data_IF_619920288604
#
_entry.id   IF_619920288604
#
_cell.length_a   1.000
_cell.length_b   1.000
_cell.length_c   1.000
_cell.angle_alpha   90.00
_cell.angle_beta   90.00
_cell.angle_gamma   90.00
#
_symmetry.space_group_name_H-M   'P 1'
#
loop_
_entity.id
_entity.type
_entity.pdbx_description
1 polymer ?
#
# COMPACT_ATOMS: atom_id res chain seq x y z
N UNK A 1 -22.39 51.39 -1.65
CA UNK A 1 -20.82 50.85 -2.09
C UNK A 1 -20.06 50.12 -1.02
N UNK A 2 -19.61 50.69 0.20
CA UNK A 2 -19.33 50.13 1.31
C UNK A 2 -20.02 48.97 1.77
N UNK A 3 -21.23 48.75 1.91
CA UNK A 3 -21.65 47.41 2.00
C UNK A 3 -21.32 46.34 0.61
N UNK A 4 -21.02 46.81 -0.45
CA UNK A 4 -21.23 45.57 -1.77
C UNK A 4 -19.92 45.39 -1.41
N UNK A 5 -18.58 45.50 -1.26
CA UNK A 5 -17.27 45.64 -1.12
C UNK A 5 -17.20 44.63 -0.35
N UNK A 6 -17.99 44.59 1.15
CA UNK A 6 -17.70 43.58 2.59
C UNK A 6 -18.20 42.43 2.05
N UNK A 7 -19.40 42.71 1.54
CA UNK A 7 -19.69 41.17 1.14
C UNK A 7 -19.15 40.37 -0.45
N UNK A 8 -18.21 41.36 -1.04
CA UNK A 8 -17.24 40.80 -2.24
C UNK A 8 -16.32 40.02 -1.26
N UNK A 9 -15.97 40.88 -0.49
CA UNK A 9 -14.36 40.64 0.06
C UNK A 9 -14.79 39.30 1.42
N UNK A 10 -15.75 39.54 1.82
CA UNK A 10 -16.42 37.93 2.76
C UNK A 10 -16.72 36.78 1.84
N UNK A 11 -16.95 37.02 0.32
CA UNK A 11 -16.88 36.12 -0.38
C UNK A 11 -15.55 35.14 -0.85
N UNK A 12 -14.78 36.45 -1.54
CA UNK A 12 -13.64 36.08 -1.76
C UNK A 12 -12.73 35.03 -0.57
N UNK A 13 -13.06 35.19 0.79
CA UNK A 13 -12.54 34.25 1.58
C UNK A 13 -13.45 33.00 2.44
N UNK A 14 -14.84 33.30 1.93
CA UNK A 14 -15.73 31.73 2.48
C UNK A 14 -15.43 30.61 1.01
N UNK A 15 -15.33 31.49 -0.16
CA UNK A 15 -15.68 30.55 -1.33
C UNK A 15 -14.08 29.37 -1.30
N UNK A 16 -13.29 29.79 -1.26
CA UNK A 16 -12.22 29.36 -0.93
C UNK A 16 -11.94 28.10 0.19
N UNK A 17 -12.40 28.76 1.11
CA UNK A 17 -12.67 28.09 2.87
C UNK A 17 -14.00 26.77 2.70
N UNK A 18 -14.55 27.11 2.04
CA UNK A 18 -15.57 26.07 1.64
C UNK A 18 -15.36 25.00 0.53
N UNK A 19 -14.70 25.07 -0.82
CA UNK A 19 -13.86 24.49 -1.27
C UNK A 19 -13.05 23.66 -0.66
N UNK A 20 -12.10 24.36 -0.39
CA UNK A 20 -10.79 23.58 0.95
C UNK A 20 -11.53 22.80 1.61
N UNK A 21 -12.73 22.95 2.50
CA UNK A 21 -13.04 22.04 3.10
C UNK A 21 -13.85 20.78 2.19
N UNK A 22 -14.36 21.24 1.20
CA UNK A 22 -15.22 20.32 0.54
C UNK A 22 -14.16 19.06 -0.17
N UNK A 23 -12.91 19.50 -0.60
CA UNK A 23 -11.82 18.47 -1.16
C UNK A 23 -11.41 18.26 0.07
N UNK A 24 -11.37 18.24 1.10
CA UNK A 24 -10.42 17.88 2.64
C UNK A 24 -11.40 16.37 2.51
N UNK A 25 -12.52 17.15 3.03
CA UNK A 25 -14.26 15.70 3.27
C UNK A 25 -14.18 14.64 2.16
N UNK A 26 -14.10 14.91 0.64
CA UNK A 26 -13.41 14.22 0.02
C UNK A 26 -12.37 13.07 0.18
N UNK A 27 -11.22 13.54 0.17
CA UNK A 27 -9.83 12.70 0.27
C UNK A 27 -9.78 12.22 1.79
N UNK A 28 -10.75 12.38 2.76
CA UNK A 28 -10.62 11.50 4.05
C UNK A 28 -11.62 10.62 3.72
N UNK A 29 -10.68 9.25 3.99
CA UNK A 29 -11.42 7.88 4.37
C UNK A 29 -12.81 7.85 5.37
N UNK A 30 -13.51 7.43 4.56
CA UNK A 30 -14.67 7.40 5.69
C UNK A 30 -15.12 5.38 6.38
N UNK A 31 -15.23 5.48 7.13
CA UNK A 31 -15.29 4.31 7.56
C UNK A 31 -16.75 3.58 6.97
N UNK A 32 -16.34 1.82 6.29
CA UNK A 32 -17.22 1.35 5.22
C UNK A 32 -17.51 0.02 5.91
N UNK A 33 -16.42 -0.59 6.40
CA UNK A 33 -16.66 -2.39 7.05
C UNK A 33 -16.86 -2.92 6.06
N UNK A 34 -16.26 -3.07 4.86
CA UNK A 34 -17.44 -3.87 3.38
C UNK A 34 -17.10 -5.45 3.97
N UNK A 35 -18.01 -6.32 3.19
CA UNK A 35 -18.14 -7.67 3.60
C UNK A 35 -16.81 -8.31 2.62
N UNK A 36 -15.78 -9.35 2.95
CA UNK A 36 -14.92 -9.76 2.18
C UNK A 36 -15.87 -10.36 1.08
N UNK A 37 -15.38 -10.39 -0.26
CA UNK A 37 -15.57 -11.48 -1.18
C UNK A 37 -15.48 -12.72 -0.50
N UNK A 38 -15.98 -14.12 -1.44
CA UNK A 38 -15.51 -15.44 -0.98
C UNK A 38 -14.49 -15.84 -1.96
N UNK A 39 -13.84 -16.71 -0.68
CA UNK A 39 -12.75 -17.22 -0.71
C UNK A 39 -11.38 -16.15 -0.17
N UNK A 40 -11.88 -14.59 0.50
CA UNK A 40 -10.64 -14.00 1.02
C UNK A 40 -11.38 -14.60 2.68
N UNK A 41 -10.14 -14.28 3.02
CA UNK A 41 -10.49 -14.65 5.01
C UNK A 41 -9.64 -13.69 6.15
N UNK A 42 -10.32 -13.29 6.68
CA UNK A 42 -10.27 -12.07 7.61
C UNK A 42 -9.18 -12.78 8.11
N UNK A 43 -8.13 -12.13 8.71
CA UNK A 43 -6.85 -12.30 9.60
C UNK A 43 -8.05 -12.57 11.38
N UNK A 44 -8.93 -11.86 11.59
CA UNK A 44 -9.33 -11.48 12.93
C UNK A 44 -10.30 -13.31 12.87
N UNK A 45 -10.46 -13.64 12.01
CA UNK A 45 -11.06 -14.84 12.27
C UNK A 45 -10.51 -16.27 12.63
N UNK A 46 -11.16 -16.97 13.21
CA UNK A 46 -10.72 -18.43 13.28
C UNK A 46 -9.75 -19.26 12.51
N UNK A 47 -10.45 -19.28 11.65
CA UNK A 47 -9.62 -19.57 10.10
C UNK A 47 -8.02 -18.47 9.91
N UNK A 48 -8.34 -17.32 9.75
CA UNK A 48 -7.44 -16.23 9.42
C UNK A 48 -6.60 -16.51 10.48
N UNK A 49 -6.80 -16.65 12.00
CA UNK A 49 -5.07 -16.61 13.00
C UNK A 49 -4.45 -18.31 12.94
N UNK A 50 -5.84 -19.15 12.63
CA UNK A 50 -5.12 -20.67 12.44
C UNK A 50 -4.07 -20.69 10.99
N UNK A 51 -4.47 -19.95 9.84
CA UNK A 51 -3.72 -20.14 8.88
C UNK A 51 -2.26 -19.24 9.22
N UNK A 52 -2.34 -17.96 10.01
CA UNK A 52 -1.38 -17.25 10.43
C UNK A 52 -0.11 -18.47 11.34
N UNK A 53 -0.17 -18.79 12.64
CA UNK A 53 -0.18 -19.92 13.19
C UNK A 53 0.27 -20.57 12.62
N UNK A 54 -0.23 -21.44 11.70
CA UNK A 54 0.72 -22.12 10.36
C UNK A 54 1.52 -21.66 9.47
N UNK A 55 1.54 -20.41 9.19
CA UNK A 55 2.40 -20.10 7.84
C UNK A 55 3.92 -20.76 8.00
N UNK A 56 4.24 -20.62 7.05
CA UNK A 56 6.02 -21.45 6.65
C UNK A 56 6.61 -20.21 6.62
N UNK A 57 6.05 -18.82 6.20
CA UNK A 57 6.57 -17.64 5.97
C UNK A 57 6.22 -16.50 6.80
N UNK A 58 6.58 -15.92 7.37
CA UNK A 58 6.12 -15.04 8.30
C UNK A 58 7.19 -14.15 9.30
N UNK A 59 8.23 -14.15 8.24
CA UNK A 59 9.55 -13.18 9.16
C UNK A 59 9.39 -12.58 9.55
N UNK A 60 8.92 -11.13 9.14
CA UNK A 60 8.60 -9.81 9.02
C UNK A 60 6.95 -9.14 9.43
N UNK A 61 6.36 -10.33 9.90
CA UNK A 61 5.01 -10.09 9.91
C UNK A 61 4.55 -9.12 11.11
N UNK A 62 5.40 -9.64 12.78
CA UNK A 62 5.04 -8.66 13.66
C UNK A 62 6.07 -7.82 13.77
N UNK A 63 7.06 -7.35 13.01
CA UNK A 63 7.55 -6.08 12.88
C UNK A 63 6.56 -4.98 11.83
N UNK A 64 6.31 -5.64 10.62
CA UNK A 64 5.01 -4.62 10.12
C UNK A 64 4.03 -4.52 10.87
N UNK A 65 3.40 -5.21 11.30
CA UNK A 65 2.50 -5.06 12.53
C UNK A 65 2.18 -4.22 13.42
N UNK A 66 3.78 -3.80 14.08
CA UNK A 66 3.70 -2.53 15.19
C UNK A 66 4.06 -1.70 14.88
N UNK A 67 4.55 -1.34 13.11
CA UNK A 67 4.84 -0.30 12.31
C UNK A 67 3.66 0.07 11.10
N UNK A 68 2.55 -0.82 11.50
CA UNK A 68 1.42 -0.16 10.33
C UNK A 68 1.48 0.77 10.71
N UNK A 69 0.40 1.31 9.60
CA UNK A 69 -0.06 2.62 9.61
C UNK A 69 -1.21 2.58 8.51
N UNK A 70 -3.01 2.54 8.89
CA UNK A 70 -3.59 2.92 7.98
C UNK A 70 -3.85 4.36 7.16
N UNK A 71 -4.31 4.53 6.10
CA UNK A 71 -4.12 5.46 5.04
C UNK A 71 -5.14 6.75 5.35
N UNK A 72 -4.37 7.63 5.59
CA UNK A 72 -4.96 8.97 5.75
C UNK A 72 -5.75 9.45 4.91
N UNK A 73 -5.15 9.49 3.59
CA UNK A 73 -6.35 9.93 2.53
C UNK A 73 -6.46 8.83 1.60
N UNK A 74 -7.56 8.69 0.73
CA UNK A 74 -8.00 7.51 -0.12
C UNK A 74 -6.75 7.24 -1.25
N UNK A 75 -5.92 8.47 -1.53
CA UNK A 75 -4.87 8.04 -2.40
C UNK A 75 -3.71 7.48 -1.72
N UNK A 76 -3.36 7.43 -0.17
CA UNK A 76 -2.46 7.18 -0.03
C UNK A 76 -2.00 5.79 0.50
N UNK A 77 -2.77 4.96 -0.20
CA UNK A 77 -2.15 3.42 0.26
C UNK A 77 -0.34 3.05 0.10
N UNK A 78 0.05 3.70 -0.79
CA UNK A 78 1.49 3.18 -1.51
C UNK A 78 2.10 4.43 -0.26
N UNK A 79 1.75 5.24 0.23
CA UNK A 79 2.53 6.36 1.11
C UNK A 79 2.36 5.69 2.71
N UNK A 80 1.07 5.13 2.77
CA UNK A 80 0.74 4.24 4.24
C UNK A 80 1.83 3.28 4.21
N UNK A 81 1.69 2.20 3.31
CA UNK A 81 2.82 0.97 2.72
C UNK A 81 3.87 1.32 2.80
N UNK A 82 4.09 2.16 2.70
CA UNK A 82 5.79 2.83 2.54
C UNK A 82 6.33 2.98 3.71
N UNK A 83 5.44 4.13 4.95
CA UNK A 83 5.57 4.62 6.03
C UNK A 83 5.99 3.27 6.68
N UNK A 84 4.83 2.25 6.87
CA UNK A 84 5.25 1.29 7.46
C UNK A 84 6.85 0.13 7.17
N UNK A 85 6.90 0.05 6.04
CA UNK A 85 8.05 -0.41 5.91
C UNK A 85 9.81 0.71 6.30
N UNK A 86 9.46 2.11 5.63
CA UNK A 86 10.63 2.89 6.35
C UNK A 86 10.63 2.97 7.74
N UNK A 87 9.31 2.82 8.54
CA UNK A 87 9.64 2.58 10.17
C UNK A 87 9.86 1.41 10.54
N UNK A 88 9.60 -0.07 9.87
CA UNK A 88 10.28 -0.91 10.33
C UNK A 88 11.52 -0.86 9.75
N UNK A 89 11.98 -0.42 9.15
CA UNK A 89 13.42 -0.37 8.68
C UNK A 89 14.59 0.69 9.83
N UNK A 90 13.73 0.95 10.86
CA UNK A 90 14.18 1.91 12.22
C UNK A 90 14.04 3.23 11.56
N UNK A 91 13.64 3.55 10.51
CA UNK A 91 13.67 5.56 10.11
C UNK A 91 12.07 5.48 11.19
N UNK A 92 11.87 6.84 11.65
CA UNK A 92 10.89 7.24 11.96
C UNK A 92 9.71 8.41 10.98
N UNK A 93 9.05 8.19 10.87
CA UNK A 93 8.17 8.95 9.69
C UNK A 93 6.67 8.22 10.01
N UNK A 94 5.88 9.64 9.29
CA UNK A 94 4.25 9.54 9.30
C UNK A 94 4.31 9.90 8.14
N UNK A 95 2.86 9.92 7.79
CA UNK A 95 2.64 10.36 5.97
C UNK A 95 2.74 11.32 5.54
N UNK A 96 3.05 12.35 6.51
CA UNK A 96 3.05 14.11 6.00
C UNK A 96 4.68 13.67 6.11
N UNK A 97 5.67 13.24 6.74
CA UNK A 97 6.97 13.71 6.44
C UNK A 97 7.79 12.86 5.77
N UNK A 98 6.72 11.53 5.12
CA UNK A 98 7.32 10.73 4.36
C UNK A 98 7.86 11.44 3.20
N UNK A 99 7.19 12.66 2.44
CA UNK A 99 7.54 13.44 1.82
C UNK A 99 8.23 14.44 1.95
N UNK A 100 9.61 14.54 1.80
CA UNK A 100 10.86 15.26 2.52
C UNK A 100 11.43 15.77 0.60
N UNK A 101 12.40 16.79 0.77
CA UNK A 101 12.84 17.03 -0.31
C UNK A 101 12.85 16.05 -1.30
N UNK A 102 13.63 14.83 -1.38
CA UNK A 102 14.12 13.95 -2.27
C UNK A 102 12.90 13.30 -2.69
N UNK A 103 12.08 12.75 -2.02
CA UNK A 103 11.23 12.40 -2.43
C UNK A 103 9.64 13.38 -3.04
N UNK A 104 9.77 14.40 -2.88
CA UNK A 104 9.21 15.95 -3.62
C UNK A 104 9.77 15.45 -4.99
N UNK A 105 10.99 15.42 -5.27
CA UNK A 105 11.78 15.48 -6.26
C UNK A 105 11.18 13.95 -7.60
N UNK A 106 11.12 12.84 -6.85
CA UNK A 106 10.27 11.90 -7.55
C UNK A 106 9.05 11.87 -8.00
N UNK A 107 8.06 12.71 -7.33
CA UNK A 107 6.60 12.73 -6.92
C UNK A 107 6.01 13.17 -5.94
N UNK A 108 5.60 14.44 -6.38
CA UNK A 108 5.10 15.58 -5.12
C UNK A 108 4.05 15.39 -4.55
N UNK A 109 4.30 15.53 -3.54
CA UNK A 109 2.66 14.74 -2.49
C UNK A 109 1.25 15.37 -2.99
N UNK A 110 1.30 16.56 -3.73
CA UNK A 110 0.21 17.00 -4.29
C UNK A 110 -0.09 16.22 -5.44
N UNK A 111 0.48 15.81 -6.27
CA UNK A 111 0.48 15.12 -7.22
C UNK A 111 -0.28 13.11 -6.98
N UNK A 112 0.44 12.79 -5.52
CA UNK A 112 0.16 11.69 -4.90
C UNK A 112 -1.39 11.66 -4.09
N UNK A 113 -1.23 13.24 -3.57
CA UNK A 113 -2.86 13.24 -3.22
C UNK A 113 -4.71 13.42 -4.22
N UNK A 114 -3.89 13.70 -5.28
CA UNK A 114 -5.33 14.03 -6.18
C UNK A 114 -5.28 12.47 -7.16
N UNK A 115 -3.49 11.69 -7.38
CA UNK A 115 -3.62 11.12 -8.24
C UNK A 115 -3.18 9.37 -7.86
N UNK A 116 -2.75 9.24 -6.47
CA UNK A 116 -2.03 8.34 -6.72
C UNK A 116 -0.83 7.44 -6.23
N UNK A 117 -0.58 6.79 -6.72
CA UNK A 117 1.32 6.38 -7.32
C UNK A 117 1.15 5.01 -7.82
N UNK A 118 2.00 5.04 -8.85
CA UNK A 118 2.25 3.97 -9.91
C UNK A 118 3.61 3.26 -9.16
N UNK A 119 3.75 1.87 -9.20
CA UNK A 119 4.87 1.00 -9.45
C UNK A 119 5.82 1.75 -8.99
N UNK A 120 6.20 2.10 -10.02
CA UNK A 120 7.81 3.19 -10.53
C UNK A 120 7.72 4.19 -9.93
N UNK A 121 6.68 4.98 -9.40
CA UNK A 121 6.49 6.44 -7.84
C UNK A 121 7.11 5.86 -7.14
N UNK A 122 6.13 4.27 -6.36
CA UNK A 122 6.64 3.96 -5.23
C UNK A 122 8.03 3.01 -5.11
N UNK A 123 8.84 2.32 -5.91
CA UNK A 123 10.12 2.21 -5.97
C UNK A 123 10.93 3.40 -5.75
N UNK A 124 10.85 4.60 -7.01
CA UNK A 124 11.23 5.83 -6.68
C UNK A 124 11.58 6.69 -5.07
N UNK A 125 10.17 6.56 -4.32
CA UNK A 125 10.09 7.14 -3.40
C UNK A 125 10.54 6.51 -2.13
N UNK A 126 10.75 5.28 -2.41
CA UNK A 126 11.47 4.37 -1.07
C UNK A 126 12.88 4.56 -1.27
N UNK A 127 13.87 4.93 -2.25
CA UNK A 127 14.75 4.77 -3.11
C UNK A 127 15.40 5.82 -2.77
N UNK A 128 14.35 7.16 -3.13
CA UNK A 128 14.67 8.54 -2.59
C UNK A 128 15.15 8.85 -0.64
N UNK A 129 14.19 8.10 -0.12
CA UNK A 129 14.43 7.95 1.19
C UNK A 129 15.55 6.98 1.90
N UNK A 130 16.39 6.73 0.50
CA UNK A 130 17.91 5.87 0.88
C UNK A 130 17.88 4.48 1.27
N UNK A 131 16.61 4.06 0.62
CA UNK A 131 16.51 2.21 0.62
C UNK A 131 17.03 1.89 -0.29
N UNK A 132 17.23 0.53 -0.14
CA UNK A 132 17.36 -0.46 -1.58
C UNK A 132 16.07 -1.33 -2.40
N UNK A 133 15.75 -0.90 -3.15
CA UNK A 133 14.56 -1.35 -3.74
C UNK A 133 14.45 -2.03 -5.10
N UNK A 134 14.31 -3.50 -4.77
CA UNK A 134 13.89 -4.08 -6.18
C UNK A 134 12.83 -4.27 -6.37
N UNK A 135 12.46 -3.87 -8.01
CA UNK A 135 10.78 -3.39 -8.64
C UNK A 135 10.84 -4.53 -9.96
N UNK A 136 9.66 -5.54 -9.99
CA UNK A 136 9.59 -5.75 -10.77
C UNK A 136 7.74 -6.28 -11.28
N UNK A 137 7.21 -5.91 -12.28
CA UNK A 137 5.97 -5.54 -13.14
C UNK A 137 5.31 -7.29 -13.13
N UNK A 138 4.31 -7.79 -12.57
CA UNK A 138 3.41 -9.09 -12.62
C UNK A 138 3.84 -9.67 -13.94
N UNK A 139 4.11 -8.84 -15.07
CA UNK A 139 3.99 -9.38 -16.28
C UNK A 139 5.19 -10.03 -16.86
N UNK A 140 6.57 -9.38 -15.37
CA UNK A 140 7.92 -9.63 -16.15
C UNK A 140 8.42 -11.39 -15.34
N UNK A 141 7.60 -12.20 -14.59
CA UNK A 141 7.34 -13.42 -14.04
C UNK A 141 6.19 -14.44 -14.33
N UNK A 142 6.57 -15.71 -14.52
CA UNK A 142 5.58 -16.63 -13.96
C UNK A 142 5.21 -16.58 -12.35
N UNK A 143 4.01 -17.37 -12.47
CA UNK A 143 3.24 -18.13 -11.13
C UNK A 143 4.52 -18.28 -10.47
N UNK A 144 4.52 -19.54 -10.71
CA UNK A 144 5.87 -20.39 -9.94
C UNK A 144 7.27 -19.13 -9.37
N UNK A 145 8.23 -18.99 -10.48
CA UNK A 145 9.11 -17.38 -10.12
C UNK A 145 8.15 -16.53 -9.16
N UNK A 146 7.38 -15.94 -8.97
CA UNK A 146 6.63 -15.27 -7.70
C UNK A 146 6.61 -15.76 -6.30
N UNK A 147 6.37 -16.99 -6.70
CA UNK A 147 6.31 -17.95 -5.38
C UNK A 147 6.80 -18.25 -4.75
N UNK A 148 8.40 -18.35 -5.77
CA UNK A 148 9.66 -18.95 -5.46
C UNK A 148 10.01 -17.52 -4.41
N UNK A 149 9.87 -16.41 -5.05
CA UNK A 149 9.95 -15.41 -4.71
C UNK A 149 9.30 -14.97 -3.11
N UNK A 150 8.57 -14.73 -3.00
CA UNK A 150 7.45 -14.75 -1.84
C UNK A 150 7.83 -15.55 -1.02
N UNK A 151 8.48 -17.06 -1.07
CA UNK A 151 8.91 -17.79 -0.17
C UNK A 151 10.47 -17.20 0.57
N UNK A 152 10.98 -17.05 -0.75
CA UNK A 152 12.50 -16.57 -0.02
C UNK A 152 12.31 -15.29 0.62
N UNK A 153 11.55 -14.17 0.33
CA UNK A 153 11.47 -12.91 0.60
C UNK A 153 10.82 -12.70 1.77
N UNK A 154 10.03 -13.64 2.33
CA UNK A 154 9.01 -13.39 3.74
C UNK A 154 9.90 -14.66 4.33
N UNK A 155 10.80 -14.99 4.19
CA UNK A 155 11.73 -15.97 4.90
C UNK A 155 12.63 -15.34 5.92
N UNK A 156 12.70 -14.67 5.36
CA UNK A 156 13.90 -13.18 5.64
C UNK A 156 13.82 -12.07 6.41
N UNK A 157 14.30 -11.72 7.52
CA UNK A 157 14.07 -10.50 8.40
C UNK A 157 14.61 -9.37 7.50
N UNK A 158 13.56 -8.09 7.54
CA UNK A 158 14.02 -6.98 6.87
C UNK A 158 14.42 -6.67 5.12
N UNK A 159 13.27 -7.80 4.96
CA UNK A 159 13.13 -7.63 3.06
C UNK A 159 11.86 -7.51 3.00
N UNK A 160 11.33 -6.51 3.12
CA UNK A 160 9.38 -6.23 3.23
C UNK A 160 9.20 -6.32 1.73
N UNK A 161 8.35 -6.91 1.23
CA UNK A 161 7.16 -7.01 0.06
C UNK A 161 6.26 -6.38 0.22
N UNK A 162 6.28 -4.97 -0.47
CA UNK A 162 4.63 -4.30 -1.13
C UNK A 162 4.23 -5.21 -2.19
N UNK A 163 3.31 -4.82 -2.21
CA UNK A 163 2.60 -5.16 -3.45
C UNK A 163 1.52 -4.37 -4.03
N UNK A 164 1.14 -3.90 -5.00
CA UNK A 164 0.50 -2.83 -5.87
C UNK A 164 -0.44 -3.78 -6.99
N UNK A 165 -1.40 -3.85 -6.57
CA UNK A 165 -2.38 -5.10 -7.35
C UNK A 165 -3.86 -4.30 -7.61
N UNK A 166 -4.75 -5.18 -8.43
CA UNK A 166 -6.10 -4.76 -8.72
C UNK A 166 -7.05 -5.06 -8.19
N UNK A 167 -8.17 -4.35 -7.48
CA UNK A 167 -8.28 -5.05 -6.10
C UNK A 167 -9.65 -5.64 -6.84
N UNK A 168 -10.41 -5.34 -8.13
CA UNK A 168 -11.19 -6.11 -9.02
C UNK A 168 -11.24 -7.41 -9.11
N UNK A 169 -9.91 -7.92 -9.36
CA UNK A 169 -9.36 -9.41 -9.64
C UNK A 169 -10.19 -10.13 -8.24
N UNK A 170 -10.06 -9.64 -7.31
CA UNK A 170 -10.20 -10.19 -5.95
C UNK A 170 -12.22 -9.91 -5.65
N UNK A 171 -12.36 -9.20 -6.35
CA UNK A 171 -14.25 -9.21 -5.87
C UNK A 171 -14.47 -8.05 -5.04
N UNK A 172 -13.70 -7.70 -5.14
CA UNK A 172 -13.62 -6.02 -4.16
C UNK A 172 -13.77 -4.80 -5.29
N UNK A 173 -13.93 -3.69 -4.94
CA UNK A 173 -14.39 -2.42 -5.78
C UNK A 173 -13.04 -2.53 -6.70
N UNK A 174 -13.31 -1.79 -7.97
CA UNK A 174 -12.44 -1.46 -9.06
C UNK A 174 -11.63 -0.42 -9.07
N UNK A 175 -10.61 -0.80 -7.75
CA UNK A 175 -9.35 0.11 -7.61
C UNK A 175 -8.01 -0.46 -7.44
N UNK A 176 -6.99 0.80 -7.65
CA UNK A 176 -5.67 -0.45 -7.90
C UNK A 176 -5.44 0.08 -6.47
N UNK A 177 -4.47 -0.60 -5.57
CA UNK A 177 -4.43 -0.52 -4.27
C UNK A 177 -2.58 -1.08 -4.04
N UNK A 178 -2.33 -0.65 -3.07
CA UNK A 178 -0.86 -1.20 -2.61
C UNK A 178 -1.07 -1.59 -1.32
N UNK A 179 -0.24 -2.67 -0.69
CA UNK A 179 -0.30 -2.76 0.93
C UNK A 179 1.11 -3.69 0.87
N UNK A 180 1.41 -3.77 1.98
CA UNK A 180 2.38 -4.67 2.30
C UNK A 180 2.31 -6.46 2.71
N UNK A 181 2.70 -6.84 2.84
CA UNK A 181 2.41 -8.51 2.28
C UNK A 181 3.15 -9.24 4.00
N UNK A 182 2.50 -9.84 4.89
CA UNK A 182 2.81 -9.57 6.43
C UNK A 182 3.32 -11.35 6.47
N UNK A 183 3.34 -12.32 5.61
CA UNK A 183 2.63 -14.02 5.53
C UNK A 183 2.22 -14.56 4.27
N UNK A 184 3.10 -15.90 4.31
CA UNK A 184 2.82 -16.70 3.12
C UNK A 184 2.45 -18.31 3.94
N UNK A 185 1.20 -18.61 3.77
CA UNK A 185 0.81 -20.08 4.07
C UNK A 185 0.80 -20.66 2.84
N UNK A 186 1.34 -22.22 2.74
CA UNK A 186 1.93 -22.59 1.97
C UNK A 186 0.93 -23.84 1.90
N UNK A 187 0.20 -24.30 2.94
CA UNK A 187 -1.00 -25.10 2.92
C UNK A 187 -2.24 -24.95 2.43
N UNK A 188 -2.40 -23.49 2.36
CA UNK A 188 -3.57 -23.08 1.79
C UNK A 188 -3.18 -22.11 0.03
N UNK A 189 -1.78 -22.02 -0.19
CA UNK A 189 -1.91 -21.06 -0.71
C UNK A 189 -1.95 -19.76 -0.72
N UNK A 190 -2.01 -19.28 0.65
CA UNK A 190 -2.20 -17.82 0.58
C UNK A 190 -1.63 -16.83 1.40
N UNK A 191 -2.22 -15.63 0.58
CA UNK A 191 -0.81 -14.30 1.45
C UNK A 191 -1.44 -13.69 2.09
N UNK A 192 -1.03 -13.14 3.31
CA UNK A 192 -2.04 -12.21 4.31
C UNK A 192 -1.93 -10.65 3.66
N UNK A 193 -2.01 -10.09 2.85
CA UNK A 193 -1.89 -8.47 2.70
C UNK A 193 -2.58 -7.51 4.06
N UNK A 194 -1.40 -7.16 4.82
CA UNK A 194 -1.71 -6.01 5.79
C UNK A 194 -2.55 -4.56 5.02
N UNK A 195 -4.01 -4.48 4.78
CA UNK A 195 -4.51 -3.94 4.05
C UNK A 195 -4.49 -2.35 4.65
N UNK A 196 -3.82 -1.53 3.83
CA UNK A 196 -3.73 -0.11 4.46
C UNK A 196 -5.09 0.80 4.24
N UNK A 197 -6.26 0.28 3.84
CA UNK A 197 -7.10 0.80 4.03
C UNK A 197 -8.40 0.02 4.57
N UNK A 198 -8.19 0.05 5.58
CA UNK A 198 -8.63 -0.16 7.80
C UNK A 198 -9.62 0.10 7.65
N UNK A 199 -10.52 0.99 6.69
CA UNK A 199 -11.35 1.73 6.99
C UNK A 199 -12.73 0.60 5.63
N UNK A 200 -12.05 0.31 4.86
CA UNK A 200 -12.67 -0.83 4.02
C UNK A 200 -13.02 -2.30 4.54
N UNK A 201 -11.66 -3.31 4.98
CA UNK A 201 -11.07 -4.04 4.83
C UNK A 201 -10.29 -4.57 6.05
N UNK A 202 -10.09 -5.48 7.03
CA UNK A 202 -8.94 -5.55 7.69
C UNK A 202 -8.17 -6.39 7.15
N UNK A 203 -7.07 -6.89 7.77
CA UNK A 203 -6.18 -7.75 7.45
C UNK A 203 -6.49 -9.07 6.48
N UNK A 204 -6.08 -9.35 5.24
CA UNK A 204 -6.74 -10.33 4.51
C UNK A 204 -6.29 -11.25 3.98
N UNK A 205 -6.04 -12.60 4.29
CA UNK A 205 -5.62 -13.69 3.20
C UNK A 205 -6.53 -13.55 1.92
N UNK A 206 -5.48 -13.42 1.12
CA UNK A 206 -6.09 -14.19 -0.59
C UNK A 206 -5.23 -14.78 -1.08
N UNK A 207 -5.94 -15.70 -2.27
CA UNK A 207 -5.38 -16.39 -2.75
C UNK A 207 -3.75 -16.35 -3.55
N UNK A 208 -2.70 -17.03 -3.60
CA UNK A 208 -1.82 -16.39 -4.17
C UNK A 208 -1.88 -15.95 -5.79
N UNK A 209 -2.73 -17.18 -6.44
CA UNK A 209 -2.86 -17.15 -7.68
C UNK A 209 -3.35 -16.05 -8.38
N UNK A 210 -4.97 -15.40 -7.17
CA UNK A 210 -5.65 -14.20 -7.94
C UNK A 210 -4.60 -12.99 -7.00
N UNK A 211 -4.07 -13.06 -6.39
CA UNK A 211 -2.96 -11.89 -6.49
C UNK A 211 -2.31 -11.72 -7.46
N UNK A 212 -1.45 -12.68 -7.96
CA UNK A 212 -0.37 -12.64 -8.99
C UNK A 212 -1.66 -12.33 -10.51
N UNK A 213 -2.24 -12.73 -10.39
CA UNK A 213 -3.62 -12.19 -11.85
C UNK A 213 -3.90 -10.50 -11.61
N UNK A 214 -4.26 -10.38 -10.24
CA UNK A 214 -4.47 -9.05 -10.08
C UNK A 214 -2.98 -7.53 -10.20
N UNK A 215 -1.99 -8.58 -9.68
CA UNK A 215 -0.71 -7.91 -10.08
C UNK A 215 -0.68 -6.97 -11.63
N UNK A 216 -0.92 -8.40 -12.66
CA UNK A 216 -0.98 -8.35 -14.37
C UNK A 216 -1.85 -7.40 -14.51
N UNK A 217 -2.89 -7.05 -13.80
CA UNK A 217 -4.05 -5.83 -14.39
C UNK A 217 -2.74 -4.70 -14.64
N UNK A 218 -3.31 -3.90 -15.90
CA UNK A 218 -2.31 -2.90 -16.22
C UNK A 218 -3.26 -1.78 -14.90
N UNK A 219 -1.22 -0.61 -14.78
CA UNK A 219 -2.08 0.59 -14.13
C UNK A 219 -2.14 1.27 -14.90
N UNK A 220 -3.54 2.47 -14.95
CA UNK A 220 -3.86 3.33 -16.07
C UNK A 220 -3.22 4.42 -15.96
N UNK A 221 -2.24 4.34 -14.63
CA UNK A 221 -1.16 5.93 -14.51
C UNK A 221 -0.02 5.45 -15.07
N UNK A 222 0.26 4.39 -15.18
CA UNK A 222 1.96 4.40 -16.01
C UNK A 222 2.08 3.12 -17.06
N UNK A 223 0.62 2.53 -17.61
CA UNK A 223 0.55 1.70 -18.74
C UNK A 223 1.07 0.26 -18.82
N UNK A 224 1.39 0.08 -17.66
CA UNK A 224 2.41 -0.99 -17.68
C UNK A 224 1.60 -1.57 -16.41
N UNK A 225 1.95 -2.84 -16.60
CA UNK A 225 1.44 -4.21 -15.75
C UNK A 225 1.72 -3.81 -13.87
N UNK A 226 0.62 -3.96 -13.01
CA UNK A 226 1.33 -3.84 -11.40
C UNK A 226 2.19 -4.51 -11.25
N UNK A 227 2.28 -4.85 -9.92
CA UNK A 227 3.85 -6.11 -9.55
C UNK A 227 3.97 -5.41 -7.91
N UNK A 228 5.24 -5.72 -8.01
CA UNK A 228 5.67 -5.42 -6.52
C UNK A 228 6.81 -5.28 -6.26
N UNK A 229 7.36 -4.56 -4.95
CA UNK A 229 8.79 -3.87 -4.94
C UNK A 229 9.27 -5.11 -3.69
N UNK A 230 10.32 -5.45 -3.69
CA UNK A 230 11.22 -5.64 -2.13
C UNK A 230 11.90 -4.25 -2.05
N UNK A 231 11.58 -4.27 -0.70
CA UNK A 231 12.49 -3.25 -0.06
C UNK A 231 13.22 -3.51 1.46
N UNK A 232 14.56 -2.94 1.51
CA UNK A 232 15.50 -3.65 2.85
C UNK A 232 16.84 -2.15 2.57
N UNK A 233 17.15 -2.12 3.89
CA UNK A 233 18.61 -1.15 3.81
C UNK A 233 19.41 -1.34 3.31
N UNK A 234 19.96 -0.62 2.47
CA UNK A 234 21.06 -0.78 1.34
C UNK A 234 22.57 -1.79 1.96
N UNK A 235 22.68 -2.46 1.60
CA UNK A 235 23.69 -3.32 1.63
C UNK A 235 23.58 -4.63 2.55
N UNK A 236 22.18 -4.71 2.95
CA UNK A 236 21.65 -5.97 3.53
C UNK A 236 22.27 -7.34 2.82
N UNK A 237 22.98 -8.33 3.14
CA UNK A 237 23.27 -9.41 2.52
C UNK A 237 22.26 -10.86 3.18
N UNK A 238 21.63 -11.80 2.31
CA UNK A 238 21.05 -12.51 3.44
C UNK A 238 21.82 -13.68 2.72
N UNK A 239 22.16 -14.90 3.55
CA UNK A 239 23.19 -15.83 3.35
C UNK A 239 21.98 -16.76 2.85
N UNK A 240 21.93 -17.44 1.13
CA UNK A 240 21.84 -18.64 0.58
C UNK A 240 21.08 -19.36 1.63
#
# INVERSE_FOLDING_TARGET
MKRFLKIIGALILIVPLAFAGYVAYRLTPKQLDLPLPEGLVAIDTDTGRALLESSDYAADYSVLEKTWEGQQLISYCGVASGVTVVNALGQSANQFSFFNKNTESVRSRVNVTFGGMSLPDLAGLLEARGLEVSKLHGDELSLEEFRDLVKSNLSRQGDYLLVNYQREVLGQSRVGHISPVGAYNTAGDQMLILDTADYKYPYTWVPLVSLYKAMQEKDSASGRARGFVEVRLPGTQFNP
#
